data_IF_685944313877
#
_entry.id   IF_685944313877
#
_cell.length_a   1.000
_cell.length_b   1.000
_cell.length_c   1.000
_cell.angle_alpha   90.00
_cell.angle_beta   90.00
_cell.angle_gamma   90.00
#
_symmetry.space_group_name_H-M   'P 1'
#
loop_
_entity.id
_entity.type
_entity.pdbx_description
1 polymer ?
#
# COMPACT_ATOMS: atom_id res chain seq x y z
N UNK A 1 33.56 -43.10 -38.72
CA UNK A 1 33.05 -43.34 -37.44
C UNK A 1 33.01 -42.42 -35.97
N UNK A 2 32.51 -41.52 -36.34
CA UNK A 2 32.56 -40.32 -35.55
C UNK A 2 32.02 -41.02 -34.17
N UNK A 3 32.24 -41.76 -33.32
CA UNK A 3 31.64 -41.52 -31.85
C UNK A 3 31.60 -39.95 -31.43
N UNK A 4 30.05 -39.67 -31.34
CA UNK A 4 29.75 -38.22 -30.98
C UNK A 4 29.90 -37.79 -29.51
N UNK A 5 31.00 -36.87 -29.46
CA UNK A 5 31.59 -37.02 -27.56
C UNK A 5 30.49 -35.76 -27.30
N UNK A 6 30.07 -36.44 -26.24
CA UNK A 6 28.95 -36.13 -25.12
C UNK A 6 29.14 -34.92 -24.77
N UNK A 7 28.58 -33.61 -25.17
CA UNK A 7 28.88 -32.22 -24.76
C UNK A 7 29.32 -32.16 -23.24
N UNK A 8 30.73 -32.13 -23.31
CA UNK A 8 30.70 -31.79 -21.42
C UNK A 8 29.33 -30.48 -20.63
N UNK A 9 28.94 -29.82 -21.79
CA UNK A 9 28.69 -28.85 -20.93
C UNK A 9 26.94 -28.57 -20.34
N UNK A 10 26.34 -29.64 -20.53
CA UNK A 10 24.87 -29.60 -19.66
C UNK A 10 25.13 -28.87 -18.53
N UNK A 11 25.22 -28.13 -18.29
CA UNK A 11 25.58 -27.39 -17.09
C UNK A 11 23.54 -27.58 -16.34
N UNK A 12 23.64 -28.73 -15.63
CA UNK A 12 22.73 -28.12 -15.11
C UNK A 12 22.49 -27.30 -14.32
N UNK A 13 21.07 -25.94 -14.33
CA UNK A 13 21.07 -24.98 -14.33
C UNK A 13 21.21 -24.67 -13.01
N UNK A 14 22.48 -24.15 -12.15
CA UNK A 14 22.28 -23.82 -10.45
C UNK A 14 21.04 -23.70 -10.32
N UNK A 15 20.44 -24.41 -9.25
CA UNK A 15 19.02 -24.06 -8.67
C UNK A 15 19.71 -22.74 -7.85
N UNK A 16 18.89 -21.68 -8.17
CA UNK A 16 19.27 -20.75 -7.52
C UNK A 16 18.65 -20.81 -6.07
N UNK A 17 19.03 -20.83 -4.74
CA UNK A 17 18.40 -20.81 -3.80
C UNK A 17 17.23 -20.38 -3.57
N UNK A 18 16.64 -20.47 -3.41
CA UNK A 18 14.57 -19.81 -3.14
C UNK A 18 15.36 -18.56 -2.38
N UNK A 19 14.88 -17.25 -2.34
CA UNK A 19 15.45 -16.60 -1.17
C UNK A 19 15.03 -17.34 0.15
N UNK A 20 15.82 -17.02 0.89
CA UNK A 20 15.58 -17.14 2.47
C UNK A 20 15.01 -15.99 2.76
N UNK A 21 13.92 -16.65 2.92
CA UNK A 21 13.16 -15.60 3.93
C UNK A 21 13.69 -15.47 5.18
N UNK A 22 14.87 -14.78 5.38
CA UNK A 22 15.45 -14.10 6.68
C UNK A 22 14.29 -13.40 6.95
N UNK A 23 13.71 -14.09 7.99
CA UNK A 23 12.41 -14.12 9.17
C UNK A 23 12.72 -12.43 9.76
N UNK A 24 11.99 -11.37 8.83
CA UNK A 24 12.28 -10.02 8.68
C UNK A 24 12.84 -9.88 10.48
N UNK A 25 14.08 -9.87 10.48
CA UNK A 25 14.85 -9.59 11.29
C UNK A 25 14.20 -7.72 11.40
N UNK A 26 13.11 -7.62 12.19
CA UNK A 26 12.65 -6.16 12.95
C UNK A 26 13.92 -4.87 13.23
N UNK A 27 14.44 -4.67 12.07
CA UNK A 27 15.40 -3.89 12.24
C UNK A 27 14.84 -2.70 12.74
N UNK A 28 14.35 -2.40 14.11
CA UNK A 28 13.62 -1.63 14.87
C UNK A 28 14.06 0.20 14.07
N UNK A 29 14.92 0.23 12.94
CA UNK A 29 15.12 1.52 12.65
C UNK A 29 15.29 1.56 11.08
N UNK A 30 13.96 0.57 10.59
CA UNK A 30 14.11 0.61 9.22
C UNK A 30 12.60 1.26 8.47
N UNK A 31 11.48 1.04 9.65
CA UNK A 31 10.49 1.65 9.42
C UNK A 31 9.86 2.62 9.69
N UNK A 32 9.72 3.94 9.10
CA UNK A 32 9.05 4.73 9.73
C UNK A 32 8.05 4.95 10.24
N UNK A 33 7.57 5.96 11.53
CA UNK A 33 6.32 5.79 11.99
C UNK A 33 4.85 5.93 11.17
N UNK A 34 5.28 6.29 10.27
CA UNK A 34 3.91 6.34 8.93
C UNK A 34 4.26 4.98 8.48
N UNK A 35 4.95 4.44 8.17
CA UNK A 35 4.94 3.60 7.61
C UNK A 35 4.14 2.31 8.32
N UNK A 36 4.80 2.46 9.36
CA UNK A 36 3.97 1.08 10.44
C UNK A 36 2.39 1.37 10.91
N UNK A 37 2.48 2.77 11.07
CA UNK A 37 0.75 3.31 11.15
C UNK A 37 0.16 2.72 10.08
N UNK A 38 0.69 2.69 8.63
CA UNK A 38 -0.05 2.44 7.81
C UNK A 38 -0.47 0.73 7.13
N UNK A 39 0.47 0.45 8.43
CA UNK A 39 0.61 -1.16 7.82
C UNK A 39 -0.12 -1.96 8.58
N UNK A 40 -0.51 -0.98 9.90
CA UNK A 40 -1.33 -1.65 10.84
C UNK A 40 -2.78 -1.40 10.47
N UNK A 41 -2.92 -0.52 10.06
CA UNK A 41 -4.56 0.20 9.31
C UNK A 41 -4.65 -0.83 8.32
N UNK A 42 -3.81 -0.91 7.26
CA UNK A 42 -4.26 -2.48 6.39
C UNK A 42 -4.43 -3.27 6.84
N UNK A 43 -3.64 -3.99 7.47
CA UNK A 43 -4.05 -5.22 8.52
C UNK A 43 -5.41 -5.49 9.01
N UNK A 44 -6.21 -4.29 9.17
CA UNK A 44 -7.38 -4.15 9.56
C UNK A 44 -8.48 -4.53 8.56
N UNK A 45 -7.54 -4.04 7.42
CA UNK A 45 -8.78 -3.49 6.55
C UNK A 45 -8.23 -4.40 4.98
N UNK A 46 -7.77 -5.90 4.78
CA UNK A 46 -6.69 -6.47 3.75
C UNK A 46 -7.35 -6.22 2.87
N UNK A 47 -8.56 -6.26 2.79
CA UNK A 47 -9.97 -6.43 1.33
C UNK A 47 -10.09 -5.52 0.64
N UNK A 48 -9.61 -4.34 1.23
CA UNK A 48 -9.64 -2.71 1.42
C UNK A 48 -8.62 -1.81 0.69
N UNK A 49 -9.11 -1.04 -0.40
CA UNK A 49 -8.16 -0.51 -0.76
C UNK A 49 -7.56 0.92 0.71
N UNK A 50 -6.64 0.83 0.99
CA UNK A 50 -6.27 1.89 2.10
C UNK A 50 -6.20 3.37 1.65
N UNK A 51 -7.05 4.85 1.58
CA UNK A 51 -6.42 5.83 1.52
C UNK A 51 -5.87 6.28 2.60
N UNK A 52 -5.38 6.99 2.68
CA UNK A 52 -3.91 7.58 3.95
C UNK A 52 -4.15 8.78 3.74
N UNK A 53 -4.58 9.89 4.49
CA UNK A 53 -4.88 10.51 5.12
C UNK A 53 -3.02 11.40 4.88
N UNK A 54 -2.35 12.38 4.52
CA UNK A 54 -1.03 12.86 4.17
C UNK A 54 -1.01 14.90 3.67
N UNK A 55 -1.72 15.67 4.85
CA UNK A 55 -1.64 16.64 4.52
C UNK A 55 -3.30 16.73 3.59
N UNK A 56 -2.50 17.35 2.39
CA UNK A 56 -4.15 17.40 1.44
C UNK A 56 -4.25 16.36 0.24
N UNK A 57 -3.69 15.51 0.90
CA UNK A 57 -3.76 14.03 -0.34
C UNK A 57 -4.42 13.01 0.73
N UNK A 58 -4.77 12.12 -0.41
CA UNK A 58 -4.97 10.62 0.55
C UNK A 58 -3.72 9.89 -0.66
N UNK A 59 -2.98 9.41 0.35
CA UNK A 59 -1.89 8.58 -0.38
C UNK A 59 -2.55 6.99 -0.31
N UNK A 60 -1.41 5.97 -1.42
CA UNK A 60 -1.67 4.67 -0.57
C UNK A 60 -0.98 4.18 -1.27
N UNK A 61 -0.19 2.70 -0.65
CA UNK A 61 1.13 2.28 -1.23
C UNK A 61 0.79 0.84 -1.42
N UNK A 62 1.95 0.35 -2.01
CA UNK A 62 2.38 -0.84 -2.22
C UNK A 62 0.89 -1.79 -3.06
N UNK A 63 0.23 -2.79 -3.16
CA UNK A 63 -0.62 -3.29 -4.58
C UNK A 63 -1.50 -2.15 -4.66
N UNK A 64 -2.09 -1.42 -3.00
CA UNK A 64 -3.40 -0.76 -3.60
C UNK A 64 -2.83 0.57 -4.49
N UNK A 65 -1.23 0.77 -4.05
CA UNK A 65 -1.11 2.12 -5.06
C UNK A 65 -1.00 1.42 -6.58
N UNK A 66 -0.46 0.76 -6.89
CA UNK A 66 -0.51 0.00 -8.33
C UNK A 66 -2.14 -0.49 -8.72
N UNK A 67 -2.67 -0.86 -8.00
CA UNK A 67 -3.97 -1.16 -8.31
C UNK A 67 -4.77 0.08 -8.56
N UNK A 68 -5.01 1.67 -7.98
CA UNK A 68 -5.39 2.59 -7.78
C UNK A 68 -5.06 3.51 -8.77
N UNK A 69 -3.07 3.59 -9.52
CA UNK A 69 -2.72 3.86 -10.43
C UNK A 69 -3.30 3.43 -11.76
N UNK A 70 -3.27 2.09 -11.77
CA UNK A 70 -4.01 1.28 -13.09
C UNK A 70 -5.69 1.77 -13.57
N UNK A 71 -6.66 1.75 -12.40
CA UNK A 71 -7.86 1.99 -12.52
C UNK A 71 -8.35 3.45 -12.28
N UNK A 72 -7.76 4.62 -11.85
CA UNK A 72 -8.09 5.53 -11.88
C UNK A 72 -7.10 6.88 -12.98
N UNK A 73 -6.30 5.77 -13.29
CA UNK A 73 -4.93 6.54 -14.45
C UNK A 73 -4.44 7.31 -13.66
N UNK A 74 -4.02 7.71 -12.44
CA UNK A 74 -2.94 8.08 -11.96
C UNK A 74 -1.47 7.92 -12.20
N UNK A 75 -0.79 8.74 -11.33
CA UNK A 75 0.82 8.42 -11.54
C UNK A 75 0.78 7.49 -10.48
N UNK A 76 1.86 6.70 -10.94
CA UNK A 76 2.47 5.72 -9.68
C UNK A 76 3.63 6.27 -9.59
N UNK A 77 4.12 6.84 -8.27
CA UNK A 77 5.14 7.22 -7.81
C UNK A 77 5.86 5.88 -6.73
N UNK A 78 7.08 6.63 -6.19
CA UNK A 78 7.59 5.69 -4.95
C UNK A 78 8.34 6.72 -4.13
N UNK A 79 7.75 6.15 -2.89
CA UNK A 79 8.51 6.85 -1.36
C UNK A 79 9.34 6.20 -0.79
N UNK A 80 10.25 6.66 0.07
CA UNK A 80 11.07 6.42 0.40
C UNK A 80 10.34 6.02 1.93
N UNK A 81 10.56 4.90 2.68
CA UNK A 81 9.78 4.72 4.53
C UNK A 81 10.38 4.08 4.61
N UNK A 82 11.59 4.18 4.98
CA UNK A 82 12.97 3.78 5.91
C UNK A 82 13.93 3.66 4.89
N UNK A 83 15.27 3.61 5.63
CA UNK A 83 16.64 3.17 4.89
C UNK A 83 16.65 2.15 3.62
N UNK A 84 16.38 3.08 2.26
CA UNK A 84 17.19 2.07 1.31
C UNK A 84 15.55 1.66 0.81
N UNK A 85 14.41 1.63 1.30
CA UNK A 85 13.30 0.80 1.40
C UNK A 85 12.51 2.25 0.78
N UNK A 86 12.19 2.10 -0.43
CA UNK A 86 11.23 2.21 -1.45
C UNK A 86 9.96 1.77 -2.06
N UNK A 87 8.83 1.96 -1.80
CA UNK A 87 7.72 1.44 -1.62
C UNK A 87 6.73 2.49 -3.20
N UNK A 88 6.06 1.68 -3.86
CA UNK A 88 5.28 2.32 -4.43
C UNK A 88 4.03 3.19 -3.87
N UNK A 89 3.47 4.07 -4.55
CA UNK A 89 3.10 4.68 -4.32
C UNK A 89 2.14 5.75 -5.09
N UNK A 90 0.29 6.11 -4.93
CA UNK A 90 -0.27 6.96 -5.56
C UNK A 90 -1.09 8.17 -4.92
N UNK A 91 -1.30 8.64 -5.32
CA UNK A 91 -1.96 10.12 -4.33
C UNK A 91 -3.13 10.66 -4.89
N UNK A 92 -4.18 11.14 -4.11
CA UNK A 92 -5.43 11.79 -4.87
C UNK A 92 -5.39 13.29 -4.20
N UNK A 93 -5.76 14.47 -4.39
CA UNK A 93 -5.60 15.34 -3.82
C UNK A 93 -7.53 14.98 -2.70
N UNK A 94 -7.03 15.75 -1.50
CA UNK A 94 -8.55 15.51 -0.85
C UNK A 94 -10.03 16.40 -1.22
N UNK A 95 -9.34 17.03 -1.84
CA UNK A 95 -10.18 18.04 -2.28
C UNK A 95 -10.95 17.35 -3.57
N UNK A 96 -10.75 16.33 -4.23
CA UNK A 96 -11.44 15.26 -5.67
C UNK A 96 -11.53 14.42 -4.85
N UNK A 97 -11.65 13.38 -4.13
CA UNK A 97 -11.44 11.91 -3.23
C UNK A 97 -13.13 11.64 -3.53
N UNK A 98 -14.06 12.09 -3.67
CA UNK A 98 -15.29 11.82 -3.75
C UNK A 98 -15.21 11.14 -5.58
N UNK A 99 -14.62 12.07 -6.33
CA UNK A 99 -14.95 11.40 -7.08
C UNK A 99 -13.82 10.24 -7.22
N UNK A 100 -12.96 9.99 -7.19
CA UNK A 100 -11.76 8.97 -6.93
C UNK A 100 -12.89 7.95 -6.33
N UNK A 101 -13.05 7.82 -5.08
CA UNK A 101 -13.97 6.93 -4.88
C UNK A 101 -15.21 6.18 -5.32
N UNK A 102 -15.94 7.03 -5.80
CA UNK A 102 -16.91 6.81 -6.87
C UNK A 102 -16.20 5.73 -8.08
N UNK A 103 -15.36 6.10 -8.55
CA UNK A 103 -14.72 5.22 -9.96
C UNK A 103 -14.07 4.09 -9.16
N UNK A 104 -13.32 4.00 -7.91
CA UNK A 104 -13.24 2.61 -7.55
C UNK A 104 -14.32 1.67 -7.35
N UNK A 105 -14.96 2.49 -6.50
CA UNK A 105 -16.19 1.54 -6.07
C UNK A 105 -16.99 1.00 -7.69
N UNK A 106 -17.37 1.72 -8.93
CA UNK A 106 -17.54 1.44 -9.91
C UNK A 106 -16.69 0.25 -10.52
N UNK A 107 -15.44 0.28 -9.71
CA UNK A 107 -14.63 -0.34 -10.68
C UNK A 107 -14.54 -2.21 -9.26
N UNK A 108 -15.83 -2.49 -8.62
CA UNK A 108 -15.94 -3.32 -7.84
C UNK A 108 -14.92 -3.23 -6.66
N UNK A 109 -14.21 -1.86 -6.21
CA UNK A 109 -13.32 -1.89 -5.43
C UNK A 109 -13.89 -1.20 -3.76
N UNK A 110 -13.39 -1.92 -2.65
CA UNK A 110 -13.44 -1.13 -1.39
C UNK A 110 -13.12 -0.56 -0.82
N UNK A 111 -12.64 0.91 -0.26
CA UNK A 111 -12.12 1.78 -0.15
C UNK A 111 -12.58 2.10 1.54
N UNK A 112 -10.77 2.11 2.44
CA UNK A 112 -10.82 2.46 3.72
C UNK A 112 -10.59 4.01 3.60
N UNK A 113 -11.20 4.66 3.99
CA UNK A 113 -10.52 6.23 4.07
C UNK A 113 -10.09 6.28 5.47
N UNK A 114 -8.66 6.67 5.90
CA UNK A 114 -8.22 7.58 7.32
C UNK A 114 -7.77 8.59 6.98
N UNK A 115 -8.46 9.25 7.81
CA UNK A 115 -8.35 10.53 8.47
C UNK A 115 -7.45 10.82 9.42
N UNK A 116 -6.79 11.93 9.48
CA UNK A 116 -5.66 12.37 10.55
C UNK A 116 -6.95 12.42 11.78
N UNK A 117 -6.70 12.04 13.06
CA UNK A 117 -7.56 12.75 14.29
C UNK A 117 -6.56 13.33 14.87
N UNK A 118 -7.18 14.24 15.51
CA UNK A 118 -6.57 15.34 16.59
C UNK A 118 -6.68 14.36 17.85
N UNK A 119 -5.71 13.75 18.81
CA UNK A 119 -5.99 12.90 20.16
C UNK A 119 -5.70 13.60 21.26
N UNK A 120 -5.67 15.40 21.02
CA UNK A 120 -5.30 16.06 21.92
C UNK A 120 -3.65 16.21 22.46
N UNK A 121 -2.77 15.25 21.47
CA UNK A 121 -1.44 14.76 21.99
C UNK A 121 -0.72 16.18 20.61
N UNK A 122 -1.59 17.15 20.03
CA UNK A 122 -1.15 17.91 18.98
C UNK A 122 0.52 19.40 19.73
N UNK A 123 1.20 18.48 19.06
CA UNK A 123 2.67 19.68 19.05
C UNK A 123 3.26 19.41 19.84
N UNK A 124 4.74 19.60 20.20
CA UNK A 124 5.83 19.46 20.54
C UNK A 124 6.82 18.60 20.18
N UNK A 125 7.95 19.30 20.49
CA UNK A 125 8.65 18.82 20.37
C UNK A 125 9.23 17.18 20.70
N UNK A 126 9.65 16.20 19.40
CA UNK A 126 9.99 14.71 19.70
C UNK A 126 8.49 14.39 19.90
N UNK A 127 7.23 14.54 19.34
CA UNK A 127 6.54 13.69 19.39
C UNK A 127 6.12 13.41 17.80
N UNK A 128 5.42 11.88 17.80
CA UNK A 128 4.93 11.16 16.89
C UNK A 128 4.12 11.81 16.32
N UNK A 129 4.14 11.30 15.15
CA UNK A 129 2.98 11.50 13.91
C UNK A 129 1.69 12.13 14.08
N UNK A 130 0.65 12.66 13.61
CA UNK A 130 -0.77 12.69 14.05
C UNK A 130 -1.38 11.33 13.96
N UNK A 131 -2.09 10.63 14.68
CA UNK A 131 -2.87 9.34 14.69
C UNK A 131 -3.80 9.33 13.44
N UNK A 132 -3.67 8.89 13.02
CA UNK A 132 -5.01 7.86 11.52
C UNK A 132 -5.58 6.54 12.09
N UNK A 133 -7.01 7.04 11.64
CA UNK A 133 -7.99 6.07 11.96
C UNK A 133 -9.46 5.60 10.33
N UNK A 134 -9.19 4.75 10.22
CA UNK A 134 -10.48 4.16 9.38
C UNK A 134 -11.64 4.99 9.65
N UNK A 135 -11.96 6.15 9.28
CA UNK A 135 -13.36 6.76 9.45
C UNK A 135 -14.82 6.73 8.54
N UNK A 136 -14.50 5.75 7.28
CA UNK A 136 -15.33 5.08 6.91
C UNK A 136 -14.70 4.45 5.70
N UNK A 137 -15.84 3.42 5.46
CA UNK A 137 -15.86 2.23 4.50
C UNK A 137 -16.74 2.58 3.25
N UNK A 138 -16.33 2.33 2.15
CA UNK A 138 -16.68 2.48 0.55
C UNK A 138 -16.75 1.49 0.29
N UNK A 139 -18.29 0.83 -0.42
CA UNK A 139 -18.36 -0.50 -0.44
C UNK A 139 -18.95 -0.27 -1.65
N UNK A 140 -18.62 -1.28 -3.05
CA UNK A 140 -19.56 -1.31 -4.48
C UNK A 140 -21.07 -1.89 -3.85
N UNK A 141 -21.91 -1.64 -4.33
CA UNK A 141 -22.81 -2.80 -4.76
C UNK A 141 -24.11 -2.97 -3.96
N UNK A 142 -23.38 -2.13 -2.26
CA UNK A 142 -24.25 -2.32 -1.25
C UNK A 142 -25.26 -0.68 -1.74
N UNK A 143 -25.65 -0.43 -2.36
CA UNK A 143 -27.04 0.10 -2.73
C UNK A 143 -27.77 -0.48 -2.07
N UNK A 144 -27.62 -0.82 -0.90
CA UNK A 144 -29.15 -0.88 -0.19
C UNK A 144 -29.64 0.31 -0.46
N UNK A 145 -30.97 0.01 -1.48
CA UNK A 145 -31.67 1.03 -0.99
C UNK A 145 -32.39 1.51 0.18
N UNK A 146 -31.58 2.59 1.07
CA UNK A 146 -32.89 2.96 1.89
C UNK A 146 -34.10 2.47 1.95
N UNK A 147 -34.20 1.60 2.26
CA UNK A 147 -36.08 1.17 1.73
C UNK A 147 -36.83 1.98 3.13
N UNK A 148 -37.15 3.13 2.42
CA UNK A 148 -37.92 4.14 3.14
C UNK A 148 -38.90 3.05 3.39
#
# INVERSE_FOLDING_TARGET
MEAGTPDPLARTPSSSPAPTTRGASTGAGTVTPMRRQYLELKARHPGAILFFRLGDFYETFDDDAVTCAALLQITLTGREMGRGVRVPMAGVPAHAVQGYLARLVAHGRTVAVCEQVDDGRAGGPGRPMMSREVTRVVTPGTVVEPTM
#
